data_IF_750635198413
#
_entry.id   IF_750635198413
#
_cell.length_a   1.000
_cell.length_b   1.000
_cell.length_c   1.000
_cell.angle_alpha   90.00
_cell.angle_beta   90.00
_cell.angle_gamma   90.00
#
_symmetry.space_group_name_H-M   'P 1'
#
loop_
_entity.id
_entity.type
_entity.pdbx_description
1 polymer ?
#
# COMPACT_ATOMS: atom_id res chain seq x y z
N UNK A 1 0.80 24.14 9.21
CA UNK A 1 1.14 22.71 7.51
C UNK A 1 2.47 21.95 8.63
N UNK A 2 1.97 20.39 9.15
CA UNK A 2 2.59 19.47 9.15
C UNK A 2 3.41 19.22 8.29
N UNK A 3 4.75 18.67 8.17
CA UNK A 3 5.30 18.09 7.79
C UNK A 3 4.97 16.56 7.17
N UNK A 4 4.93 15.90 6.49
CA UNK A 4 5.08 14.14 6.19
C UNK A 4 6.09 13.69 6.96
N UNK A 5 5.64 13.09 7.62
CA UNK A 5 6.93 11.69 7.79
C UNK A 5 7.47 10.80 7.01
N UNK A 6 8.55 11.15 6.23
CA UNK A 6 9.33 10.25 5.28
C UNK A 6 10.69 9.76 5.84
N UNK A 7 10.36 8.41 5.97
CA UNK A 7 11.25 7.41 6.32
C UNK A 7 11.85 7.05 5.03
N UNK A 8 13.35 7.79 4.47
CA UNK A 8 14.37 7.20 3.50
C UNK A 8 15.42 7.79 3.19
N UNK A 9 16.18 6.83 2.31
CA UNK A 9 17.66 7.06 2.02
C UNK A 9 18.77 7.33 3.02
N UNK A 10 18.76 7.90 3.94
CA UNK A 10 19.46 8.39 4.99
C UNK A 10 18.91 7.22 6.36
N UNK A 11 17.82 7.20 6.24
CA UNK A 11 17.38 5.56 7.17
C UNK A 11 17.56 4.21 6.82
N UNK A 12 18.41 3.88 6.30
CA UNK A 12 18.40 2.10 6.34
C UNK A 12 18.16 1.74 7.57
N UNK A 13 16.93 1.96 8.00
CA UNK A 13 16.22 1.67 9.27
C UNK A 13 15.88 0.00 9.00
N UNK A 14 16.58 -0.84 9.52
CA UNK A 14 16.06 -2.02 9.76
C UNK A 14 15.35 -1.83 11.59
N UNK A 15 14.05 -2.61 11.64
CA UNK A 15 12.84 -2.75 12.24
C UNK A 15 12.87 -1.51 13.11
N UNK A 16 11.66 -1.11 12.20
CA UNK A 16 10.77 0.27 12.93
C UNK A 16 9.29 -0.16 13.10
N UNK A 17 8.94 0.28 14.37
CA UNK A 17 7.93 0.13 15.02
C UNK A 17 7.15 1.60 14.65
N UNK A 18 6.15 1.73 14.10
CA UNK A 18 5.42 3.05 14.12
C UNK A 18 3.86 2.86 14.54
N UNK A 19 3.09 3.26 15.16
CA UNK A 19 2.19 3.06 16.25
C UNK A 19 1.36 4.28 17.00
N UNK A 20 0.67 3.99 17.08
CA UNK A 20 -0.60 5.40 17.62
C UNK A 20 -0.11 6.61 17.09
N UNK A 21 -0.24 6.88 15.85
CA UNK A 21 0.29 8.10 15.33
C UNK A 21 -1.07 8.63 14.56
N UNK A 22 -1.51 9.78 14.38
CA UNK A 22 -2.30 10.75 13.82
C UNK A 22 -1.45 11.37 12.40
N UNK A 23 -1.70 11.34 11.32
CA UNK A 23 -1.20 11.70 10.18
C UNK A 23 -2.39 12.75 9.38
N UNK A 24 -2.60 13.75 9.01
CA UNK A 24 -3.46 14.46 8.99
C UNK A 24 -3.12 15.67 8.10
N UNK A 25 -4.06 15.93 7.15
CA UNK A 25 -3.72 16.89 6.12
C UNK A 25 -2.45 17.19 5.47
N UNK A 26 -1.74 15.86 5.47
CA UNK A 26 -0.11 16.69 4.92
C UNK A 26 -0.25 16.70 3.53
N UNK A 27 0.54 17.70 3.12
CA UNK A 27 0.84 17.92 1.58
C UNK A 27 0.61 16.97 0.82
N UNK A 28 1.64 15.36 1.04
CA UNK A 28 1.62 14.78 0.65
C UNK A 28 0.69 13.43 1.25
N UNK A 29 2.17 12.51 0.50
CA UNK A 29 1.37 10.92 1.66
C UNK A 29 1.87 11.23 2.91
N UNK A 30 1.14 10.74 4.10
CA UNK A 30 1.16 10.68 5.26
C UNK A 30 2.86 10.30 5.79
N UNK A 31 2.50 8.94 5.61
CA UNK A 31 4.06 8.01 5.80
C UNK A 31 4.20 7.52 4.23
N UNK A 32 5.47 8.09 4.17
CA UNK A 32 6.57 7.12 3.03
C UNK A 32 7.46 6.29 3.78
N UNK A 33 6.99 4.82 3.28
CA UNK A 33 8.24 3.83 3.46
C UNK A 33 8.87 3.92 2.03
N UNK A 34 9.92 4.13 1.90
CA UNK A 34 11.14 4.21 0.83
C UNK A 34 12.50 3.14 1.09
N UNK A 35 12.65 2.47 0.32
CA UNK A 35 13.74 1.37 0.12
C UNK A 35 14.71 1.43 2.01
N UNK A 36 13.18 0.58 2.27
CA UNK A 36 13.15 0.19 3.78
C UNK A 36 12.81 -1.37 3.84
N UNK A 37 12.75 -1.62 5.17
CA UNK A 37 13.00 -3.07 5.47
C UNK A 37 12.73 -3.43 6.82
N UNK A 38 12.01 -4.36 7.22
CA UNK A 38 11.00 -5.03 8.33
C UNK A 38 10.43 -3.78 9.25
N UNK A 39 9.62 -2.96 8.62
CA UNK A 39 9.11 -1.86 9.44
C UNK A 39 7.36 -2.32 9.57
N UNK A 40 7.28 -1.62 10.89
CA UNK A 40 5.48 -1.88 11.17
C UNK A 40 5.14 -1.04 11.62
N UNK A 41 3.72 -1.05 10.24
CA UNK A 41 2.97 0.39 11.12
C UNK A 41 1.93 -0.07 11.17
N UNK A 42 1.46 -0.04 12.53
CA UNK A 42 0.52 -0.71 13.41
C UNK A 42 -0.47 0.07 14.11
N UNK A 43 -2.03 0.22 13.84
CA UNK A 43 -2.83 1.09 14.74
C UNK A 43 -2.11 2.56 14.24
N UNK A 44 -2.88 2.94 13.22
CA UNK A 44 -2.20 4.60 13.08
C UNK A 44 -3.61 4.86 12.25
N UNK A 45 -3.74 6.32 12.18
CA UNK A 45 -4.69 7.03 11.83
C UNK A 45 -4.35 8.01 10.42
N UNK A 46 -4.88 8.21 9.44
CA UNK A 46 -4.34 8.32 8.21
C UNK A 46 -5.75 9.44 7.61
N UNK A 47 -5.78 10.93 7.43
CA UNK A 47 -6.53 11.40 7.22
C UNK A 47 -6.34 12.54 6.22
N UNK A 48 -6.98 12.32 5.11
CA UNK A 48 -6.85 13.82 4.20
C UNK A 48 -5.75 14.22 3.36
N UNK A 49 -4.23 12.71 3.57
CA UNK A 49 -3.32 13.32 2.99
C UNK A 49 -3.58 13.09 1.72
N UNK A 50 -2.27 13.77 0.68
CA UNK A 50 -2.03 13.81 -0.41
C UNK A 50 -2.93 14.33 -1.33
N UNK A 51 -3.99 15.54 -1.08
CA UNK A 51 -5.01 15.95 -1.56
C UNK A 51 -4.56 17.28 -2.22
N UNK A 52 -3.32 18.25 -1.81
CA UNK A 52 -3.07 19.34 -2.44
C UNK A 52 -2.93 19.56 -3.49
N UNK A 53 -3.70 20.79 -3.49
CA UNK A 53 -3.82 20.78 -5.58
C UNK A 53 -2.56 21.21 -6.30
N UNK A 54 -2.49 20.51 -7.20
CA UNK A 54 -1.14 20.51 -8.63
C UNK A 54 -0.39 19.53 -8.03
N UNK A 55 -0.45 18.63 -6.95
CA UNK A 55 0.14 17.36 -6.98
C UNK A 55 -0.14 16.01 -7.02
N UNK A 56 0.54 16.24 -8.70
CA UNK A 56 0.52 14.38 -9.23
C UNK A 56 1.43 13.70 -9.47
N UNK A 57 2.14 13.53 -8.47
CA UNK A 57 2.69 12.31 -7.81
C UNK A 57 2.05 11.14 -7.63
N UNK A 58 2.55 10.13 -8.12
CA UNK A 58 2.05 8.92 -8.34
C UNK A 58 2.21 8.18 -6.64
N UNK A 59 0.87 7.41 -6.66
CA UNK A 59 0.94 7.00 -5.38
C UNK A 59 1.15 7.15 -4.48
N UNK A 60 0.73 8.62 -4.30
CA UNK A 60 0.20 9.59 -2.55
C UNK A 60 -0.95 9.00 -2.15
N UNK A 61 -0.46 8.62 -0.81
CA UNK A 61 -1.73 7.61 -0.10
C UNK A 61 -1.42 8.69 1.21
N UNK A 62 -2.58 7.81 2.39
CA UNK A 62 -2.36 7.75 3.61
C UNK A 62 -1.00 7.13 4.07
N UNK A 63 -0.99 6.01 3.26
CA UNK A 63 0.60 5.13 3.66
C UNK A 63 0.57 4.50 1.97
N UNK A 64 2.08 4.90 1.94
CA UNK A 64 2.87 4.73 0.95
C UNK A 64 4.32 3.64 1.33
N UNK A 65 4.51 2.62 0.50
CA UNK A 65 5.56 1.83 0.28
C UNK A 65 6.03 1.89 -1.18
N UNK A 66 7.12 2.35 -0.82
CA UNK A 66 7.84 2.43 -2.72
C UNK A 66 9.20 1.57 -2.58
N UNK A 67 9.32 0.86 -2.88
CA UNK A 67 10.63 0.15 -3.25
C UNK A 67 11.14 -0.97 -2.00
N UNK A 68 10.34 -1.21 -0.81
CA UNK A 68 10.44 -1.91 0.33
C UNK A 68 9.87 -3.34 0.65
N UNK A 69 10.94 -3.83 1.30
CA UNK A 69 10.71 -5.45 1.97
C UNK A 69 10.35 -5.74 3.21
N UNK A 70 9.56 -6.34 3.46
CA UNK A 70 9.06 -7.03 4.61
C UNK A 70 8.47 -6.35 5.76
N UNK A 71 7.50 -5.40 4.84
CA UNK A 71 7.01 -4.29 5.58
C UNK A 71 5.23 -4.93 5.81
N UNK A 72 5.16 -4.80 7.57
CA UNK A 72 3.75 -4.71 7.85
C UNK A 72 3.17 -3.75 8.37
N UNK A 73 2.11 -3.38 7.16
CA UNK A 73 0.72 -2.50 8.08
C UNK A 73 -0.82 -2.75 7.70
N UNK A 74 -0.67 -2.85 9.57
CA UNK A 74 -1.65 -3.74 9.78
C UNK A 74 -2.70 -2.50 11.08
N UNK A 75 -3.94 -2.93 11.07
CA UNK A 75 -4.96 -1.83 11.75
C UNK A 75 -4.54 -0.37 11.66
N UNK A 76 -4.80 0.05 10.69
CA UNK A 76 -4.40 1.54 10.16
C UNK A 76 -5.84 1.96 9.80
N UNK A 77 -6.03 2.98 9.81
CA UNK A 77 -7.64 3.93 9.42
C UNK A 77 -6.92 4.44 8.43
N UNK A 78 -7.55 4.62 7.27
CA UNK A 78 -7.33 5.93 6.23
C UNK A 78 -8.70 6.11 5.63
N UNK A 79 -8.50 7.35 5.83
CA UNK A 79 -9.92 8.50 5.50
C UNK A 79 -9.53 9.09 4.78
N UNK A 80 -10.17 9.61 3.22
CA UNK A 80 -10.54 10.71 2.49
C UNK A 80 -8.90 11.06 2.27
N UNK A 81 -7.95 9.91 2.25
CA UNK A 81 -6.48 10.76 1.19
C UNK A 81 -6.85 10.20 -0.19
N UNK A 82 -5.80 10.60 -0.74
CA UNK A 82 -5.85 10.76 -2.22
C UNK A 82 -5.91 9.24 -2.42
N UNK A 83 -4.58 8.23 -2.11
CA UNK A 83 -5.14 7.11 -2.28
C UNK A 83 -5.03 5.96 -0.95
N UNK A 84 -5.47 5.28 -0.40
CA UNK A 84 -5.78 4.70 1.20
C UNK A 84 -4.20 4.10 1.32
N UNK A 85 -3.85 2.75 0.90
CA UNK A 85 -2.92 2.17 1.21
C UNK A 85 -1.82 1.96 -0.84
N UNK A 86 -1.07 2.50 -0.79
CA UNK A 86 0.20 2.41 -1.96
C UNK A 86 1.05 1.98 -1.92
N UNK A 87 1.44 0.88 -2.71
CA UNK A 87 2.82 -0.02 -3.28
C UNK A 87 2.99 0.31 -4.52
N UNK A 88 4.25 1.28 -4.58
CA UNK A 88 4.94 1.93 -5.51
C UNK A 88 6.34 1.32 -6.03
N UNK A 89 6.66 0.65 -7.32
CA UNK A 89 7.36 0.04 -7.66
C UNK A 89 7.84 0.40 -8.84
N UNK A 90 8.99 0.56 -9.08
CA UNK A 90 9.90 1.10 -10.62
C UNK A 90 11.12 -0.20 -11.16
N UNK A 91 11.80 -0.21 -11.16
CA UNK A 91 13.11 -1.00 -11.33
C UNK A 91 13.92 -1.44 -10.57
N UNK A 92 13.81 -1.54 -8.86
CA UNK A 92 14.25 -1.78 -8.01
C UNK A 92 15.23 -0.99 -7.93
N UNK A 93 15.89 -0.71 -6.38
CA UNK A 93 16.87 0.06 -6.04
C UNK A 93 18.28 -0.55 -6.02
N UNK A 94 19.66 -0.65 -6.39
CA UNK A 94 20.36 -1.35 -5.68
C UNK A 94 20.79 -0.39 -4.87
N UNK A 95 21.58 -1.15 -3.78
CA UNK A 95 22.00 -0.73 -2.86
C UNK A 95 22.68 -1.52 -1.74
N UNK A 96 24.07 -0.76 -1.14
CA UNK A 96 24.81 -1.56 -0.89
C UNK A 96 24.47 -1.23 0.88
N UNK A 97 24.54 -2.92 1.77
CA UNK A 97 24.40 -2.20 2.97
C UNK A 97 25.32 -2.83 3.92
N UNK A 98 25.79 -2.29 5.24
CA UNK A 98 26.38 -2.53 5.83
C UNK A 98 26.26 -4.40 6.20
N UNK A 99 24.57 -4.43 6.67
CA UNK A 99 24.67 -6.06 6.74
C UNK A 99 23.93 -6.93 5.80
N UNK A 100 23.57 -6.52 4.71
CA UNK A 100 23.19 -7.40 3.58
C UNK A 100 24.63 -7.17 2.49
N UNK A 101 25.10 -6.24 2.39
CA UNK A 101 26.31 -5.96 1.12
C UNK A 101 25.38 -5.43 -0.18
N UNK A 102 25.68 -6.12 -1.15
CA UNK A 102 24.37 -5.83 -2.51
C UNK A 102 23.18 -5.92 -2.69
N UNK A 103 22.13 -5.10 -2.39
CA UNK A 103 20.74 -5.87 -2.27
C UNK A 103 20.02 -4.86 -3.25
N UNK A 104 19.05 -5.50 -3.79
CA UNK A 104 18.17 -4.74 -4.59
C UNK A 104 17.18 -4.62 -4.10
N UNK A 105 16.61 -3.09 -3.71
CA UNK A 105 15.23 -3.09 -3.08
C UNK A 105 14.08 -2.86 -3.92
N UNK A 106 13.43 -4.03 -4.00
CA UNK A 106 12.03 -3.69 -4.51
C UNK A 106 10.82 -4.40 -3.82
N UNK A 107 9.68 -4.03 -4.11
CA UNK A 107 8.53 -4.11 -3.15
C UNK A 107 8.31 -5.80 -2.80
N UNK A 108 8.69 -6.27 -1.93
CA UNK A 108 8.41 -7.70 -1.61
C UNK A 108 8.22 -7.90 0.21
N UNK A 109 7.51 -8.96 -0.10
CA UNK A 109 7.50 -9.68 1.42
C UNK A 109 6.26 -8.78 2.39
N UNK A 110 5.65 -7.60 1.43
CA UNK A 110 5.13 -6.82 2.22
C UNK A 110 3.69 -7.78 2.68
N UNK A 111 3.25 -7.15 3.95
CA UNK A 111 1.96 -7.56 4.95
C UNK A 111 0.89 -6.73 4.59
N UNK A 112 -0.08 -6.44 4.10
CA UNK A 112 -1.12 -5.56 4.44
C UNK A 112 -2.18 -5.87 4.88
N UNK A 113 -2.71 -5.86 6.05
CA UNK A 113 -3.75 -6.59 6.40
C UNK A 113 -4.46 -5.87 7.60
N UNK A 114 -5.96 -6.35 7.58
CA UNK A 114 -6.31 -5.92 8.91
C UNK A 114 -7.05 -4.31 9.16
N UNK A 115 -6.28 -4.07 7.79
CA UNK A 115 -6.85 -1.84 7.64
C UNK A 115 -8.26 -1.59 6.98
N UNK A 116 -8.47 -0.44 7.51
CA UNK A 116 -9.62 0.56 6.89
C UNK A 116 -9.09 1.56 5.60
N UNK A 117 -9.72 1.12 4.76
CA UNK A 117 -9.40 2.36 3.68
C UNK A 117 -11.03 2.92 3.19
N UNK A 118 -11.45 4.25 3.68
CA UNK A 118 -12.60 4.28 3.25
C UNK A 118 -12.92 5.79 2.45
N UNK A 119 -13.36 6.42 1.98
CA UNK A 119 -13.58 7.50 1.21
C UNK A 119 -12.47 8.32 0.68
N UNK A 120 -11.61 7.79 0.14
CA UNK A 120 -10.00 7.76 -0.73
C UNK A 120 -10.67 8.10 -2.02
N UNK A 121 -9.49 9.48 -2.52
CA UNK A 121 -10.22 10.07 -3.63
C UNK A 121 -9.78 9.32 -5.11
N UNK A 122 -8.89 8.47 -5.06
CA UNK A 122 -8.25 7.35 -6.17
C UNK A 122 -8.96 6.10 -5.92
N UNK A 123 -7.91 5.35 -4.83
CA UNK A 123 -7.86 3.83 -4.97
C UNK A 123 -7.68 4.12 -3.38
N UNK A 124 -9.04 2.15 -2.92
CA UNK A 124 -8.24 2.03 -1.71
C UNK A 124 -7.21 1.18 -1.85
N UNK A 125 -6.67 0.81 -2.25
CA UNK A 125 -5.36 0.26 -2.57
C UNK A 125 -4.84 0.11 -3.76
N UNK A 126 -3.75 1.18 -3.78
CA UNK A 126 -3.19 1.04 -5.52
C UNK A 126 -1.65 0.38 -5.25
N UNK A 127 -1.94 -0.27 -6.38
CA UNK A 127 -0.32 -1.06 -6.88
C UNK A 127 -0.11 -0.52 -7.80
N UNK A 128 0.97 0.45 -7.59
CA UNK A 128 1.05 1.69 -8.54
C UNK A 128 2.57 0.95 -9.10
N UNK A 129 2.42 -0.12 -9.99
CA UNK A 129 4.17 -0.84 -10.69
C UNK A 129 4.43 -0.21 -11.95
N UNK A 130 5.36 0.28 -12.01
CA UNK A 130 5.64 1.35 -13.21
C UNK A 130 6.48 0.16 -13.71
N UNK A 131 6.49 -1.00 -14.35
CA UNK A 131 7.14 -1.81 -14.80
C UNK A 131 7.20 -2.44 -16.25
N UNK A 132 7.86 -3.11 -16.84
CA UNK A 132 7.77 -3.29 -18.16
C UNK A 132 6.56 -4.64 -17.79
N UNK A 133 5.80 -5.36 -17.04
CA UNK A 133 5.12 -6.73 -16.97
C UNK A 133 3.90 -5.57 -17.47
N UNK A 134 3.79 -4.27 -17.01
CA UNK A 134 2.17 -3.58 -17.51
C UNK A 134 1.86 -3.19 -18.89
N UNK A 135 3.14 -3.47 -19.68
CA UNK A 135 3.66 -3.24 -21.36
C UNK A 135 4.67 -1.78 -21.33
N UNK A 136 4.85 -1.25 -22.37
CA UNK A 136 6.04 -0.22 -22.89
C UNK A 136 5.49 1.05 -22.19
N UNK A 137 6.43 1.79 -21.76
CA UNK A 137 6.08 3.02 -21.37
C UNK A 137 6.08 4.45 -22.58
N UNK A 138 5.27 5.09 -22.10
CA UNK A 138 5.31 6.06 -23.04
C UNK A 138 6.80 6.91 -23.64
N UNK A 139 7.49 6.70 -23.19
CA UNK A 139 8.74 7.22 -23.01
C UNK A 139 9.80 6.38 -23.90
N UNK A 140 9.46 4.94 -24.25
CA UNK A 140 10.35 4.27 -25.01
C UNK A 140 9.86 3.73 -26.21
N UNK A 141 8.58 4.53 -26.35
CA UNK A 141 7.66 4.37 -27.70
C UNK A 141 8.92 4.84 -28.67
N UNK A 142 9.67 5.86 -28.00
CA UNK A 142 10.90 6.58 -29.28
C UNK A 142 11.97 5.49 -29.71
N UNK A 143 12.05 4.27 -28.64
CA UNK A 143 13.13 3.37 -28.49
C UNK A 143 13.15 2.38 -29.48
N UNK A 144 11.61 1.95 -29.11
CA UNK A 144 11.15 0.38 -29.60
C UNK A 144 10.01 1.23 -30.78
N UNK A 145 9.92 -0.10 -31.74
CA UNK A 145 8.69 -0.01 -32.47
C UNK A 145 7.32 -0.08 -32.35
N UNK A 146 7.32 -1.42 -31.02
CA UNK A 146 6.19 -2.00 -30.97
C UNK A 146 6.12 -2.73 -29.44
N UNK A 147 5.25 -3.18 -28.86
CA UNK A 147 5.16 -3.79 -27.68
C UNK A 147 6.12 -4.96 -28.10
N UNK A 148 6.36 -5.75 -29.17
CA UNK A 148 7.23 -6.78 -28.97
C UNK A 148 8.32 -6.59 -29.03
N UNK A 149 8.75 -5.73 -29.90
CA UNK A 149 10.19 -5.39 -29.92
C UNK A 149 10.67 -4.80 -28.29
N UNK A 150 9.56 -4.00 -27.52
CA UNK A 150 10.03 -4.20 -26.29
C UNK A 150 10.00 -4.92 -25.20
N UNK A 151 9.04 -5.70 -25.38
CA UNK A 151 9.41 -7.10 -24.66
C UNK A 151 10.37 -8.27 -24.60
N UNK A 152 11.15 -7.87 -25.80
CA UNK A 152 11.99 -8.62 -25.74
C UNK A 152 13.57 -7.92 -25.48
N UNK A 153 13.03 -6.89 -25.03
CA UNK A 153 14.01 -6.31 -24.53
C UNK A 153 14.88 -6.21 -23.01
N UNK A 154 12.97 -6.60 -22.20
CA UNK A 154 12.30 -6.72 -20.52
C UNK A 154 13.59 -7.85 -19.97
N UNK A 155 14.69 -7.45 -19.02
CA UNK A 155 15.24 -8.02 -18.49
C UNK A 155 14.48 -8.65 -17.11
N UNK A 156 13.75 -10.17 -17.15
CA UNK A 156 12.98 -11.11 -16.45
C UNK A 156 13.21 -10.51 -15.54
N UNK A 157 14.38 -10.63 -14.78
CA UNK A 157 14.92 -10.11 -13.34
C UNK A 157 14.19 -8.76 -12.37
N UNK A 158 13.85 -7.83 -13.39
CA UNK A 158 13.42 -6.83 -13.25
C UNK A 158 12.09 -6.42 -13.55
N UNK A 159 11.34 -7.42 -13.69
CA UNK A 159 10.28 -7.50 -13.98
C UNK A 159 9.22 -8.05 -13.04
N UNK A 160 9.17 -6.62 -12.31
CA UNK A 160 8.16 -7.06 -10.88
C UNK A 160 6.67 -7.44 -10.78
N UNK A 161 6.16 -9.09 -10.52
CA UNK A 161 5.01 -9.03 -10.37
C UNK A 161 4.09 -9.03 -9.57
N UNK A 162 3.66 -8.30 -8.83
CA UNK A 162 3.28 -8.13 -7.47
C UNK A 162 2.42 -9.13 -7.13
N UNK A 163 2.02 -10.55 -7.69
CA UNK A 163 1.17 -11.59 -7.34
C UNK A 163 2.77 -12.67 -6.91
N UNK A 164 3.60 -12.82 -7.37
CA UNK A 164 4.89 -12.85 -7.54
C UNK A 164 6.14 -12.76 -6.52
N UNK A 165 5.88 -12.07 -5.95
CA UNK A 165 6.76 -10.99 -4.53
C UNK A 165 6.31 -11.21 -3.41
N UNK A 166 6.24 -12.39 -3.13
CA UNK A 166 5.77 -12.89 -1.62
C UNK A 166 4.81 -11.87 -1.32
N UNK A 167 3.67 -11.25 -1.61
CA UNK A 167 2.69 -10.16 -0.96
C UNK A 167 2.03 -10.90 -0.19
N UNK A 168 1.53 -10.58 1.09
CA UNK A 168 0.04 -10.77 1.89
C UNK A 168 -0.81 -9.63 1.82
N UNK A 169 -1.90 -9.43 0.73
CA UNK A 169 -3.08 -8.65 1.44
C UNK A 169 -4.28 -9.18 1.43
N UNK A 170 -4.94 -8.77 2.45
CA UNK A 170 -5.87 -9.54 3.28
C UNK A 170 -6.77 -8.91 4.01
N UNK A 171 -7.98 -9.50 3.84
CA UNK A 171 -8.60 -9.58 5.35
C UNK A 171 -8.97 -7.39 5.82
N UNK A 172 -8.91 -7.03 4.45
CA UNK A 172 -8.85 -5.37 4.87
C UNK A 172 -10.20 -4.67 4.78
N UNK A 173 -10.92 -3.80 5.03
CA UNK A 173 -12.08 -2.98 5.04
C UNK A 173 -11.77 -2.08 4.15
N UNK A 174 -12.48 -2.24 2.94
CA UNK A 174 -12.65 -1.34 2.02
C UNK A 174 -14.35 -0.56 1.59
N UNK A 175 -14.26 1.07 1.88
CA UNK A 175 -15.23 1.81 1.73
C UNK A 175 -15.38 2.40 0.07
N UNK A 176 -15.69 2.12 -1.25
CA UNK A 176 -15.26 3.72 -2.45
C UNK A 176 -16.66 4.10 -2.26
N UNK A 177 -16.24 5.40 -3.01
CA UNK A 177 -17.20 6.20 -3.22
C UNK A 177 -17.94 5.65 -4.45
N UNK A 178 -19.19 5.73 -4.37
CA UNK A 178 -20.00 5.46 -5.81
C UNK A 178 -19.82 6.10 -7.44
N UNK A 179 -19.18 5.04 -8.16
CA UNK A 179 -18.42 5.12 -9.09
C UNK A 179 -17.29 4.89 -9.48
N UNK A 180 -16.43 5.06 -8.48
CA UNK A 180 -15.03 4.91 -8.15
C UNK A 180 -14.40 3.37 -8.04
N UNK A 181 -13.43 3.46 -8.19
CA UNK A 181 -12.61 1.93 -8.41
C UNK A 181 -11.47 1.75 -7.00
N UNK A 182 -12.39 0.74 -6.39
CA UNK A 182 -11.77 0.09 -5.42
C UNK A 182 -9.98 -0.10 -5.46
N UNK A 183 -9.43 -0.42 -6.48
CA UNK A 183 -8.15 -1.24 -6.88
C UNK A 183 -7.43 -0.52 -8.29
N UNK A 184 -6.08 -0.29 -8.14
CA UNK A 184 -5.37 -0.16 -9.07
C UNK A 184 -4.03 -1.54 -9.23
N UNK A 185 -4.05 -1.95 -10.37
CA UNK A 185 -3.03 -2.88 -11.05
C UNK A 185 -2.22 -2.83 -12.13
N UNK A 186 -0.77 -1.91 -11.82
CA UNK A 186 -0.36 -1.04 -12.34
C UNK A 186 -0.42 0.27 -12.59
N UNK A 187 0.62 1.48 -12.97
CA UNK A 187 0.64 2.05 -13.90
C UNK A 187 -0.54 2.70 -14.67
N UNK A 188 -1.34 3.74 -14.87
CA UNK A 188 -2.42 3.84 -16.11
C UNK A 188 -1.68 4.25 -17.37
N UNK A 189 -0.65 4.85 -17.21
CA UNK A 189 -0.09 5.17 -18.70
C UNK A 189 0.74 3.65 -19.40
N UNK A 190 0.93 2.74 -18.71
CA UNK A 190 0.99 1.31 -19.24
C UNK A 190 -0.09 0.88 -19.76
N UNK A 191 0.14 0.35 -21.10
CA UNK A 191 -1.28 -0.72 -21.78
C UNK A 191 -1.85 -1.74 -21.49
N UNK A 192 -0.92 -2.26 -20.10
CA UNK A 192 -1.79 -3.42 -19.38
C UNK A 192 -1.99 -3.37 -18.20
N UNK A 193 -2.19 -1.95 -17.55
CA UNK A 193 -2.88 -1.77 -16.49
C UNK A 193 -4.45 -2.38 -16.54
N UNK A 194 -4.90 -2.28 -15.26
CA UNK A 194 -6.50 -2.55 -15.07
C UNK A 194 -6.21 -2.21 -13.90
N UNK A 195 -7.80 -1.54 -13.64
CA UNK A 195 -8.68 -1.37 -12.52
C UNK A 195 -10.27 -2.12 -12.26
N UNK A 196 -10.12 -1.95 -10.70
CA UNK A 196 -11.01 -2.79 -10.41
C UNK A 196 -12.18 -1.86 -10.01
N UNK A 197 -13.22 -1.87 -9.62
CA UNK A 197 -14.41 -1.60 -9.33
C UNK A 197 -14.71 -2.27 -8.32
N UNK A 198 -14.95 -3.62 -8.08
CA UNK A 198 -15.25 -4.64 -6.94
C UNK A 198 -14.04 -5.48 -6.69
N UNK A 199 -14.49 -6.17 -5.54
CA UNK A 199 -13.01 -7.09 -4.94
C UNK A 199 -12.98 -8.32 -5.48
N UNK A 200 -14.28 -8.50 -6.13
CA UNK A 200 -14.63 -10.30 -6.49
C UNK A 200 -13.32 -10.38 -7.98
N UNK A 201 -13.51 -9.47 -8.83
CA UNK A 201 -12.55 -9.70 -10.13
C UNK A 201 -11.05 -8.85 -9.73
N UNK A 202 -11.03 -8.73 -8.63
CA UNK A 202 -9.64 -7.71 -7.97
C UNK A 202 -8.85 -9.21 -7.70
N UNK A 203 -9.46 -9.95 -6.62
CA UNK A 203 -9.17 -11.37 -5.96
C UNK A 203 -9.17 -12.41 -7.00
N UNK A 204 -9.78 -12.23 -7.97
CA UNK A 204 -10.11 -13.33 -9.16
C UNK A 204 -8.69 -12.89 -9.74
N UNK A 205 -8.10 -11.71 -10.25
CA UNK A 205 -7.21 -11.78 -11.30
C UNK A 205 -5.74 -11.69 -10.21
N UNK A 206 -5.66 -11.62 -9.24
CA UNK A 206 -4.38 -11.29 -8.03
C UNK A 206 -4.03 -12.43 -6.75
N UNK A 207 -5.41 -12.92 -6.36
CA UNK A 207 -4.86 -13.75 -5.74
C UNK A 207 -5.59 -12.90 -4.24
N UNK A 208 -5.27 -11.33 -4.30
CA UNK A 208 -5.22 -10.76 -2.97
C UNK A 208 -6.61 -10.80 -2.79
N UNK A 209 -6.56 -9.80 -1.35
CA UNK A 209 -8.14 -9.58 -0.58
C UNK A 209 -9.22 -10.55 -0.74
N UNK A 210 -9.18 -12.00 -0.49
CA UNK A 210 -10.04 -13.03 -0.91
C UNK A 210 -11.00 -12.61 0.54
N UNK A 211 -10.75 -12.18 1.47
CA UNK A 211 -11.32 -12.14 2.83
C UNK A 211 -11.27 -10.93 3.00
N UNK A 212 -10.99 -9.74 2.34
CA UNK A 212 -11.54 -8.41 2.34
C UNK A 212 -12.72 -8.67 2.31
N UNK A 213 -13.62 -6.91 3.27
CA UNK A 213 -15.10 -6.83 3.02
C UNK A 213 -15.25 -5.35 2.63
N UNK A 214 -15.93 -5.00 1.65
CA UNK A 214 -16.61 -3.55 1.29
C UNK A 214 -17.68 -3.25 2.21
N UNK A 215 -17.89 -2.14 2.69
CA UNK A 215 -18.64 -1.70 3.41
C UNK A 215 -18.43 -0.04 4.60
N UNK A 216 -19.27 0.42 4.94
CA UNK A 216 -18.73 1.78 6.07
C UNK A 216 -18.64 1.32 7.43
N UNK A 217 -17.10 1.54 7.12
CA UNK A 217 -16.69 1.43 8.60
C UNK A 217 -17.42 1.91 10.03
N UNK A 218 -18.12 2.80 9.64
CA UNK A 218 -19.68 3.30 10.63
C UNK A 218 -18.88 3.88 11.96
N UNK A 219 -17.71 5.11 11.24
CA UNK A 219 -17.09 6.24 12.58
C UNK A 219 -17.98 6.94 13.25
N UNK A 220 -17.71 7.04 14.70
CA UNK A 220 -18.73 7.62 15.49
C UNK A 220 -19.16 9.31 15.20
N UNK A 221 -17.93 9.91 15.09
CA UNK A 221 -18.60 11.99 14.62
C UNK A 221 -17.63 11.56 13.30
N UNK A 222 -17.12 11.81 12.08
CA UNK A 222 -15.93 12.38 11.36
C UNK A 222 -16.36 13.56 11.42
N UNK A 223 -17.45 14.53 11.12
CA UNK A 223 -17.94 15.56 10.77
C UNK A 223 -17.22 16.68 12.34
N UNK A 224 -17.47 16.07 13.63
CA UNK A 224 -16.52 16.09 14.67
C UNK A 224 -14.98 16.02 14.66
N UNK A 225 -14.51 15.40 13.81
CA UNK A 225 -13.05 14.80 13.82
C UNK A 225 -13.13 13.53 14.61
N UNK A 226 -14.30 13.03 15.15
CA UNK A 226 -14.22 11.72 15.75
C UNK A 226 -14.32 10.48 14.92
N UNK A 227 -12.81 10.27 14.70
CA UNK A 227 -12.64 8.80 13.41
C UNK A 227 -12.48 7.37 13.95
N UNK A 228 -13.01 7.86 15.52
CA UNK A 228 -12.90 5.88 16.00
C UNK A 228 -14.16 4.85 15.43
N UNK A 229 -14.29 3.87 15.46
CA UNK A 229 -15.17 2.65 15.15
C UNK A 229 -16.29 2.52 15.74
N UNK A 230 -17.66 2.92 15.66
CA UNK A 230 -18.73 2.24 16.28
C UNK A 230 -18.70 0.50 16.58
N UNK A 231 -19.37 0.41 17.88
CA UNK A 231 -18.97 -1.00 18.38
C UNK A 231 -19.85 -1.87 17.71
N UNK A 232 -20.72 -1.01 17.13
CA UNK A 232 -21.64 -1.99 16.31
C UNK A 232 -21.44 -2.35 14.30
N UNK A 233 -20.23 -1.53 14.33
CA UNK A 233 -19.85 -1.29 12.97
C UNK A 233 -18.94 -2.31 12.44
N UNK A 234 -19.08 -2.71 10.84
CA UNK A 234 -18.62 -3.77 10.30
C UNK A 234 -17.14 -3.50 10.32
N UNK A 235 -16.26 -2.40 10.69
CA UNK A 235 -14.75 -2.51 11.01
C UNK A 235 -14.23 -3.25 12.44
N UNK A 236 -15.41 -2.85 13.56
CA UNK A 236 -15.59 -3.62 15.13
C UNK A 236 -16.24 -4.76 15.00
N UNK A 237 -16.79 -5.56 14.09
CA UNK A 237 -17.30 -6.52 13.90
C UNK A 237 -15.93 -7.55 13.50
N UNK A 238 -14.96 -7.08 12.59
CA UNK A 238 -14.29 -7.57 12.10
C UNK A 238 -12.90 -7.38 12.19
N UNK A 239 -12.88 -6.23 13.60
CA UNK A 239 -11.72 -6.38 14.16
C UNK A 239 -10.53 -5.44 13.43
N UNK A 240 -10.86 -4.85 12.76
CA UNK A 240 -9.97 -3.65 11.53
C UNK A 240 -10.15 -2.33 11.75
N UNK A 241 -8.90 -1.58 11.34
CA UNK A 241 -8.20 -0.42 12.13
C UNK A 241 -8.14 0.19 13.05
N UNK A 242 -8.02 1.31 13.40
CA UNK A 242 -7.29 2.04 14.17
C UNK A 242 -8.10 1.83 15.27
N UNK A 243 -7.81 1.26 16.93
CA UNK A 243 -8.14 0.82 17.58
C UNK A 243 -9.14 -0.65 18.18
N UNK A 244 -8.98 -0.80 16.80
CA UNK A 244 -10.06 -2.43 16.47
C UNK A 244 -8.90 -3.93 17.05
N UNK A 245 -7.48 -2.98 16.81
CA UNK A 245 -6.37 -4.25 17.14
C UNK A 245 -6.31 -5.44 17.86
N UNK A 246 -5.97 -6.43 18.04
CA UNK A 246 -5.79 -7.27 19.37
C UNK A 246 -4.96 -6.94 20.20
N UNK A 247 -5.33 -6.95 21.30
CA UNK A 247 -4.49 -6.64 22.81
C UNK A 247 -3.26 -7.27 22.83
N UNK A 248 -2.92 -8.57 22.41
CA UNK A 248 -1.88 -9.07 22.53
C UNK A 248 -1.15 -8.56 20.74
N UNK A 249 -0.09 -8.24 20.10
CA UNK A 249 -0.29 -7.89 18.89
C UNK A 249 1.15 -8.78 18.66
N UNK A 250 1.99 -8.77 19.40
CA UNK A 250 2.87 -10.23 19.55
C UNK A 250 2.11 -11.26 19.18
N UNK A 251 1.16 -12.19 19.86
CA UNK A 251 0.95 -13.22 19.38
C UNK A 251 -0.20 -13.11 18.18
N UNK A 252 -0.66 -12.26 18.02
CA UNK A 252 -1.61 -11.70 16.85
C UNK A 252 -0.29 -12.39 15.65
N UNK A 253 0.82 -11.46 15.51
CA UNK A 253 1.72 -11.68 14.69
C UNK A 253 2.50 -13.09 14.58
N UNK A 254 2.88 -13.85 16.04
CA UNK A 254 3.26 -15.19 15.91
C UNK A 254 2.04 -16.37 15.00
N UNK A 255 0.57 -15.68 15.20
CA UNK A 255 -0.12 -16.40 14.45
C UNK A 255 -0.28 -16.64 13.35
N UNK A 256 -0.82 -14.73 12.58
CA UNK A 256 -1.39 -14.53 11.85
C UNK A 256 -0.56 -14.03 10.67
N UNK A 257 1.24 -13.55 10.86
CA UNK A 257 1.79 -13.41 9.76
C UNK A 257 2.54 -14.95 9.85
N UNK A 258 2.86 -14.72 8.21
CA UNK A 258 3.52 -15.79 7.41
C UNK A 258 4.80 -16.46 8.22
N UNK A 259 5.27 -17.61 8.43
CA UNK A 259 6.68 -17.63 9.25
C UNK A 259 7.25 -16.99 8.83
N UNK A 260 7.91 -16.69 7.49
CA UNK A 260 8.99 -16.00 6.46
C UNK A 260 8.90 -14.39 6.72
N UNK A 261 7.96 -14.10 7.63
CA UNK A 261 7.94 -12.14 8.06
C UNK A 261 8.01 -12.09 9.27
N UNK A 262 8.18 -12.85 10.15
CA UNK A 262 8.74 -13.26 11.94
C UNK A 262 10.38 -13.79 11.97
N UNK A 263 10.84 -13.86 10.46
CA UNK A 263 12.20 -14.45 10.65
C UNK A 263 12.57 -15.34 11.31
N UNK A 264 13.11 -16.25 10.28
CA UNK A 264 14.11 -17.40 10.49
C UNK A 264 15.57 -17.16 11.71
#
# INVERSE_FOLDING_TARGET
MLKPLWLSWLCSIALGLITECVFDHNWRTGLFIEISRDIYVLRNLFIGNGNAPGTNHWGDAGIKIGESMNCVVAYNTCIGNKDGITMREGQGRPMQTEDYGDILYHCRGNVITANVCADNDGYQLGLWYDTGLFGMHPQDKRKYRDEEAYAAQLDPKKVFDPTKTDHLIDRNLYQAKPGQKIALYGVPWRSKHQEFAELVPFAGATGFDRNTREGDPMLLNPAKGDWRPSRDGLAWEMGVGWLTAPQDVDAWMAEFLPTWVLGS
#
